data_IF_419333130124
#
_entry.id   IF_419333130124
#
_cell.length_a   1.000
_cell.length_b   1.000
_cell.length_c   1.000
_cell.angle_alpha   90.00
_cell.angle_beta   90.00
_cell.angle_gamma   90.00
#
_symmetry.space_group_name_H-M   'P 1'
#
loop_
_entity.id
_entity.type
_entity.pdbx_description
1 polymer ?
#
# COMPACT_ATOMS: atom_id res chain seq x y z
N UNK A 1 26.52 -5.27 9.03
CA UNK A 1 25.73 -4.42 8.88
C UNK A 1 24.76 -4.24 7.99
N UNK A 2 23.36 -4.16 8.57
CA UNK A 2 22.68 -4.14 7.31
C UNK A 2 21.71 -2.60 6.56
N UNK A 3 22.32 -2.36 6.14
CA UNK A 3 21.64 -1.14 5.47
C UNK A 3 19.63 -1.15 5.48
N UNK A 4 19.01 -0.75 6.18
CA UNK A 4 17.78 -0.90 5.91
C UNK A 4 17.89 0.20 4.52
N UNK A 5 18.21 0.17 3.45
CA UNK A 5 17.62 0.92 2.38
C UNK A 5 16.30 1.43 2.27
N UNK A 6 15.89 2.28 2.31
CA UNK A 6 14.47 2.78 2.01
C UNK A 6 14.98 2.67 0.41
N UNK A 7 13.38 2.05 -0.16
CA UNK A 7 13.17 1.94 -1.64
C UNK A 7 13.98 1.37 -2.50
N UNK A 8 14.90 -0.06 -2.23
CA UNK A 8 15.74 -0.66 -3.30
C UNK A 8 15.02 -1.60 -4.04
N UNK A 9 13.84 -2.11 -3.47
CA UNK A 9 12.99 -3.00 -4.33
C UNK A 9 11.32 -2.82 -3.79
N UNK A 10 10.87 -2.28 -3.04
CA UNK A 10 9.80 -1.91 -2.57
C UNK A 10 8.95 -1.21 -3.63
N UNK A 11 9.78 0.51 -4.02
CA UNK A 11 8.94 0.83 -5.15
C UNK A 11 8.79 0.36 -6.73
N UNK A 12 9.58 -0.99 -7.24
CA UNK A 12 8.89 -1.37 -8.27
C UNK A 12 7.63 -1.98 -7.88
N UNK A 13 7.78 -3.36 -6.59
CA UNK A 13 6.78 -3.82 -6.41
C UNK A 13 5.82 -2.69 -6.43
N UNK A 14 5.78 -1.38 -5.54
CA UNK A 14 4.85 -0.70 -5.39
C UNK A 14 4.37 0.13 -6.53
N UNK A 15 4.96 0.04 -7.63
CA UNK A 15 4.75 0.64 -9.23
C UNK A 15 3.60 -0.82 -9.50
N UNK A 16 4.15 -1.83 -9.73
CA UNK A 16 3.41 -2.97 -10.81
C UNK A 16 2.23 -3.14 -9.72
N UNK A 17 2.06 -2.79 -8.24
CA UNK A 17 0.77 -3.06 -7.74
C UNK A 17 -0.21 -2.05 -7.95
N UNK A 18 0.36 -0.86 -7.86
CA UNK A 18 -0.36 0.73 -8.63
C UNK A 18 -0.78 0.30 -10.07
N UNK A 19 0.13 -0.17 -10.48
CA UNK A 19 -0.56 -0.20 -12.76
C UNK A 19 -1.66 -1.72 -12.69
N UNK A 20 -1.06 -2.74 -11.39
CA UNK A 20 -2.19 -3.47 -11.55
C UNK A 20 -3.88 -3.40 -11.18
N UNK A 21 -3.61 -2.39 -9.90
CA UNK A 21 -4.94 -2.20 -9.43
C UNK A 21 -5.53 -0.97 -10.77
N UNK A 22 -5.21 -0.26 -11.44
CA UNK A 22 -5.51 0.78 -12.30
C UNK A 22 -6.02 -0.18 -13.74
N UNK A 23 -5.27 -1.01 -13.91
CA UNK A 23 -5.79 -2.13 -14.79
C UNK A 23 -7.15 -2.71 -14.44
N UNK A 24 -7.00 -3.01 -13.26
CA UNK A 24 -8.01 -4.00 -12.97
C UNK A 24 -9.42 -2.97 -12.67
N UNK A 25 -9.10 -1.43 -12.04
CA UNK A 25 -10.83 -0.60 -12.25
C UNK A 25 -10.98 -0.81 -14.01
N UNK A 26 -9.89 -0.40 -15.21
CA UNK A 26 -10.63 -0.22 -16.11
C UNK A 26 -11.41 -1.35 -16.30
N UNK A 27 -10.84 -2.45 -16.40
CA UNK A 27 -11.34 -4.03 -17.02
C UNK A 27 -12.64 -4.02 -16.56
N UNK A 28 -13.11 -3.75 -14.87
CA UNK A 28 -14.12 -3.83 -14.15
C UNK A 28 -15.13 -3.26 -14.74
N UNK A 29 -14.64 -1.63 -15.19
CA UNK A 29 -15.77 -0.60 -15.86
C UNK A 29 -16.35 -1.35 -17.41
N UNK A 30 -15.29 -1.47 -18.36
CA UNK A 30 -15.32 -2.24 -19.53
C UNK A 30 -16.22 -3.58 -19.20
N UNK A 31 -16.21 -4.41 -18.25
CA UNK A 31 -17.32 -5.57 -18.31
C UNK A 31 -18.49 -4.74 -17.68
N UNK A 32 -18.11 -3.78 -17.01
CA UNK A 32 -19.91 -3.41 -16.05
C UNK A 32 -20.90 -3.21 -17.50
N UNK A 33 -20.21 -2.60 -18.97
CA UNK A 33 -20.36 -2.04 -19.94
C UNK A 33 -21.03 -2.95 -21.19
N UNK A 34 -20.22 -3.91 -20.89
CA UNK A 34 -20.37 -5.46 -21.77
C UNK A 34 -21.63 -5.89 -21.41
N UNK A 35 -22.07 -6.10 -20.36
CA UNK A 35 -23.45 -6.56 -19.35
C UNK A 35 -24.22 -5.67 -19.57
N UNK A 36 -24.04 -4.71 -19.63
CA UNK A 36 -25.26 -3.46 -20.38
C UNK A 36 -25.66 -3.70 -21.27
N UNK A 37 -24.50 -4.04 -22.03
CA UNK A 37 -24.84 -4.08 -23.94
C UNK A 37 -25.91 -5.54 -24.03
N UNK A 38 -25.06 -6.47 -23.56
CA UNK A 38 -25.94 -7.73 -23.81
C UNK A 38 -27.39 -7.84 -22.62
N UNK A 39 -27.29 -6.97 -21.89
CA UNK A 39 -29.04 -7.10 -20.90
C UNK A 39 -29.96 -6.41 -22.60
N UNK A 40 -29.30 -4.62 -22.60
CA UNK A 40 -29.90 -4.37 -23.47
C UNK A 40 -30.28 -5.07 -25.11
N UNK A 41 -30.23 -6.26 -25.42
CA UNK A 41 -29.84 -6.76 -26.52
C UNK A 41 -28.85 -6.59 -27.83
N UNK A 42 -27.64 -5.44 -27.57
CA UNK A 42 -27.18 -4.82 -28.30
C UNK A 42 -25.92 -6.02 -28.83
N UNK A 43 -25.32 -6.54 -28.22
CA UNK A 43 -24.83 -7.69 -27.95
C UNK A 43 -25.10 -9.41 -28.07
N UNK A 44 -25.45 -10.28 -29.06
CA UNK A 44 -25.76 -11.27 -28.91
C UNK A 44 -24.91 -12.27 -28.10
N UNK A 45 -26.08 -12.59 -26.88
CA UNK A 45 -25.15 -13.59 -25.84
C UNK A 45 -24.20 -14.31 -26.41
N UNK A 46 -23.10 -14.83 -26.81
CA UNK A 46 -22.41 -15.97 -26.77
C UNK A 46 -23.33 -17.40 -25.86
N UNK A 47 -23.25 -18.38 -26.83
CA UNK A 47 -23.93 -19.03 -25.89
C UNK A 47 -23.21 -19.83 -24.36
N UNK A 48 -22.13 -19.39 -23.96
CA UNK A 48 -21.39 -19.33 -22.33
C UNK A 48 -20.89 -17.93 -21.62
N UNK A 49 -21.53 -16.71 -22.12
CA UNK A 49 -21.52 -15.51 -21.35
C UNK A 49 -21.70 -15.44 -20.18
N UNK A 50 -22.54 -15.93 -19.78
CA UNK A 50 -23.13 -15.86 -18.27
C UNK A 50 -22.29 -16.50 -17.61
N UNK A 51 -20.98 -17.87 -18.11
CA UNK A 51 -20.51 -18.24 -17.35
C UNK A 51 -18.80 -17.86 -17.77
N UNK A 52 -18.58 -16.93 -18.42
CA UNK A 52 -17.51 -16.04 -18.69
C UNK A 52 -17.47 -15.38 -17.43
N UNK A 53 -18.95 -14.64 -17.51
CA UNK A 53 -18.98 -13.72 -16.58
C UNK A 53 -19.27 -13.90 -15.17
N UNK A 54 -19.08 -15.54 -14.97
CA UNK A 54 -19.03 -15.86 -13.49
C UNK A 54 -18.11 -16.14 -13.45
N UNK A 55 -17.13 -16.68 -13.99
CA UNK A 55 -15.33 -17.13 -14.28
C UNK A 55 -15.02 -15.90 -13.64
N UNK A 56 -14.74 -14.81 -14.62
CA UNK A 56 -14.29 -13.67 -14.73
C UNK A 56 -14.82 -12.94 -12.99
N UNK A 57 -16.09 -13.18 -12.60
CA UNK A 57 -16.18 -12.13 -11.46
C UNK A 57 -15.87 -13.06 -10.21
N UNK A 58 -15.34 -14.33 -10.51
CA UNK A 58 -14.54 -15.51 -9.44
C UNK A 58 -13.23 -14.73 -9.40
N UNK A 59 -12.19 -14.33 -10.66
CA UNK A 59 -11.02 -14.11 -10.57
C UNK A 59 -10.85 -12.99 -10.25
N UNK A 60 -11.81 -12.03 -10.77
CA UNK A 60 -11.74 -10.54 -9.79
C UNK A 60 -11.60 -10.72 -8.45
N UNK A 61 -12.89 -11.78 -8.02
CA UNK A 61 -13.05 -11.85 -6.14
C UNK A 61 -11.63 -12.31 -5.62
N UNK A 62 -11.06 -13.24 -6.07
CA UNK A 62 -9.88 -13.70 -5.82
C UNK A 62 -8.85 -12.96 -5.89
N UNK A 63 -8.72 -12.09 -6.73
CA UNK A 63 -7.54 -10.89 -6.88
C UNK A 63 -7.86 -10.02 -5.93
N UNK A 64 -8.90 -9.89 -5.25
CA UNK A 64 -9.71 -8.34 -4.55
C UNK A 64 -9.13 -9.11 -2.73
N UNK A 65 -9.04 -10.47 -2.82
CA UNK A 65 -9.03 -11.15 -1.58
C UNK A 65 -7.37 -11.07 -1.48
N UNK A 66 -6.45 -11.70 -2.51
CA UNK A 66 -5.18 -11.33 -2.43
C UNK A 66 -4.52 -10.23 -2.41
N UNK A 67 -4.88 -9.06 -2.87
CA UNK A 67 -5.12 -7.71 -2.39
C UNK A 67 -5.30 -7.13 -0.90
N UNK A 68 -6.21 -7.78 -0.53
CA UNK A 68 -6.43 -7.27 1.06
C UNK A 68 -5.39 -8.08 1.87
N UNK A 69 -5.31 -9.20 1.83
CA UNK A 69 -3.63 -9.77 1.95
C UNK A 69 -2.28 -9.31 1.83
N UNK A 70 -2.38 -8.64 1.17
CA UNK A 70 -0.94 -8.26 0.82
C UNK A 70 -0.76 -6.79 1.57
N UNK A 71 -2.36 -5.92 1.47
CA UNK A 71 -2.56 -4.80 2.06
C UNK A 71 -2.09 -4.54 4.13
N UNK A 72 -2.55 -5.93 4.15
CA UNK A 72 -2.28 -7.05 5.74
C UNK A 72 -1.23 -6.79 6.07
N UNK A 73 -0.17 -7.35 4.86
CA UNK A 73 1.11 -8.36 5.37
C UNK A 73 1.90 -6.63 5.25
N UNK A 74 1.67 -5.25 4.42
CA UNK A 74 2.75 -4.46 4.45
C UNK A 74 2.57 -3.44 5.68
N UNK A 75 1.11 -3.50 6.78
CA UNK A 75 1.15 -2.43 7.36
C UNK A 75 1.66 -3.60 8.39
N UNK A 76 1.42 -5.00 8.54
CA UNK A 76 2.37 -5.78 9.17
C UNK A 76 3.58 -5.43 9.57
N UNK A 77 4.60 -5.80 8.24
CA UNK A 77 6.04 -5.36 7.95
C UNK A 77 6.19 -3.42 8.28
N UNK A 78 5.71 -2.51 7.75
CA UNK A 78 6.20 -1.71 8.29
C UNK A 78 5.76 -1.08 10.14
N UNK A 79 5.26 -2.05 11.01
CA UNK A 79 5.30 -1.95 12.19
C UNK A 79 4.20 -0.47 12.22
N UNK A 80 3.21 -0.67 11.06
CA UNK A 80 2.30 0.29 11.64
C UNK A 80 1.00 -0.58 12.22
N UNK A 81 1.14 -0.79 13.63
CA UNK A 81 0.07 -0.74 14.79
C UNK A 81 -0.95 0.06 14.69
N UNK A 82 -1.86 0.41 14.26
CA UNK A 82 -2.78 1.49 15.08
C UNK A 82 -3.10 2.28 13.77
N UNK A 83 -2.39 2.54 12.79
CA UNK A 83 -2.56 3.67 11.71
C UNK A 83 -2.11 4.50 11.65
N UNK A 84 -1.03 4.50 12.33
CA UNK A 84 -0.05 5.88 12.59
C UNK A 84 1.33 5.29 12.16
N UNK A 85 2.05 5.59 11.32
CA UNK A 85 3.11 5.56 11.34
C UNK A 85 4.38 6.47 12.32
N UNK A 86 5.32 5.72 12.96
CA UNK A 86 6.51 6.61 13.55
C UNK A 86 7.35 7.40 12.48
N UNK A 87 7.21 8.37 12.79
CA UNK A 87 8.41 8.90 12.02
C UNK A 87 9.66 8.91 12.60
N UNK A 88 10.52 8.03 12.12
CA UNK A 88 11.74 8.03 12.93
C UNK A 88 12.93 9.08 12.37
N UNK A 89 12.56 9.34 11.53
CA UNK A 89 13.23 10.79 11.33
C UNK A 89 13.22 11.99 12.01
N UNK A 90 11.83 12.24 12.21
CA UNK A 90 11.54 13.11 13.28
C UNK A 90 11.81 13.04 14.19
N UNK A 91 11.48 11.50 14.74
CA UNK A 91 12.24 11.14 16.13
C UNK A 91 13.44 11.39 16.29
N UNK A 92 14.20 11.09 15.47
CA UNK A 92 15.65 11.46 15.49
C UNK A 92 16.10 12.21 15.57
N UNK A 93 15.65 13.13 14.46
CA UNK A 93 15.95 14.81 15.26
C UNK A 93 15.71 15.39 16.51
N UNK A 94 14.72 14.80 16.99
CA UNK A 94 14.07 15.15 18.71
C UNK A 94 15.30 14.62 19.75
N UNK A 95 15.45 13.74 19.22
CA UNK A 95 16.55 13.24 20.30
C UNK A 95 17.86 13.67 19.90
N UNK A 96 18.23 13.91 19.10
CA UNK A 96 19.74 14.81 18.59
C UNK A 96 19.59 16.31 19.28
N UNK A 97 18.51 16.89 18.64
CA UNK A 97 18.05 17.73 19.38
C UNK A 97 18.28 17.68 21.09
N UNK A 98 17.45 17.03 22.02
CA UNK A 98 17.99 17.04 23.35
C UNK A 98 19.31 16.61 23.86
N UNK A 99 20.12 15.58 23.19
CA UNK A 99 21.39 14.96 23.73
C UNK A 99 22.11 16.56 23.37
N UNK A 100 21.97 17.67 22.35
CA UNK A 100 22.65 18.63 22.23
C UNK A 100 22.36 19.41 23.20
N UNK A 101 21.49 19.99 23.89
CA UNK A 101 20.67 20.65 24.93
C UNK A 101 21.54 20.20 26.02
N UNK A 102 21.94 18.80 26.51
CA UNK A 102 22.60 18.07 27.50
C UNK A 102 24.09 18.16 27.73
N UNK A 103 24.70 18.08 26.30
CA UNK A 103 25.82 18.40 25.95
C UNK A 103 26.56 19.47 26.44
N UNK A 104 25.43 20.74 26.24
CA UNK A 104 25.61 22.33 26.71
C UNK A 104 25.47 22.38 27.68
N UNK A 105 24.37 22.05 28.59
CA UNK A 105 23.98 22.21 29.78
C UNK A 105 25.35 21.28 30.80
N UNK A 106 26.29 20.52 30.48
CA UNK A 106 27.36 19.69 30.32
C UNK A 106 28.87 20.77 30.65
N UNK A 107 28.57 21.38 30.25
CA UNK A 107 30.16 22.44 30.44
C UNK A 107 30.08 24.01 30.79
N UNK A 108 28.34 23.93 32.21
CA UNK A 108 28.55 24.99 32.72
C UNK A 108 28.59 24.38 34.58
N UNK A 109 29.50 24.96 34.99
CA UNK A 109 29.96 25.24 36.58
C UNK A 109 30.38 24.43 37.05
N UNK A 110 31.88 24.79 37.58
CA UNK A 110 32.13 24.22 38.85
C UNK A 110 31.49 25.31 39.32
N UNK A 111 30.92 24.77 40.31
CA UNK A 111 30.30 25.64 42.05
C UNK A 111 31.28 26.27 42.36
N UNK A 112 31.02 27.94 42.21
CA UNK A 112 32.24 28.78 42.91
C UNK A 112 31.37 28.68 44.42
N UNK A 113 32.34 27.84 45.68
CA UNK A 113 32.04 28.13 47.05
C UNK A 113 33.82 28.88 47.54
#
# INVERSE_FOLDING_TARGET
MALITPFGKDGVAERMVSVAMEQFVAVTELMAELVRQIEAGEVPAPGDAKRTVAEYRATIRMAMEERQRLEDKLKTANGVVGGHALDFDAARDEIRRRLARLRAAGGGGEVSG
#
